data_IF_582986560651
#
_entry.id   IF_582986560651
#
_cell.length_a   1.000
_cell.length_b   1.000
_cell.length_c   1.000
_cell.angle_alpha   90.00
_cell.angle_beta   90.00
_cell.angle_gamma   90.00
#
_symmetry.space_group_name_H-M   'P 1'
#
loop_
_entity.id
_entity.type
_entity.pdbx_description
1 polymer ?
#
# COMPACT_ATOMS: atom_id res chain seq x y z
N UNK A 1 -13.64 -14.05 17.74
CA UNK A 1 -12.62 -13.62 18.15
C UNK A 1 -11.52 -14.76 17.96
N UNK A 2 -11.95 -16.01 16.99
CA UNK A 2 -11.09 -17.14 16.97
C UNK A 2 -10.62 -17.71 15.44
N UNK A 3 -11.47 -16.65 14.72
CA UNK A 3 -11.05 -16.61 12.98
C UNK A 3 -9.96 -16.37 12.80
N UNK A 4 -9.29 -15.07 13.21
CA UNK A 4 -8.26 -14.54 12.75
C UNK A 4 -6.98 -15.19 13.25
N UNK A 5 -7.17 -16.14 14.33
CA UNK A 5 -5.78 -16.76 14.79
C UNK A 5 -6.00 -18.38 13.62
N UNK A 6 -6.94 -18.95 13.65
CA UNK A 6 -7.05 -20.00 12.64
C UNK A 6 -7.09 -19.67 11.44
N UNK A 7 -7.62 -18.94 10.41
CA UNK A 7 -7.19 -18.20 9.51
C UNK A 7 -5.27 -17.69 9.43
N UNK A 8 -5.03 -17.19 10.91
CA UNK A 8 -3.53 -16.73 10.61
C UNK A 8 -2.45 -17.80 10.66
N UNK A 9 -2.70 -18.47 11.57
CA UNK A 9 -1.58 -20.14 11.51
C UNK A 9 -1.54 -20.91 10.23
N UNK A 10 -2.88 -21.22 9.43
CA UNK A 10 -3.12 -22.01 8.31
C UNK A 10 -2.71 -21.74 7.36
N UNK A 11 -2.66 -19.78 7.29
CA UNK A 11 -2.28 -19.59 6.21
C UNK A 11 -0.97 -19.21 6.23
N UNK A 12 -0.30 -18.85 7.35
CA UNK A 12 1.47 -18.94 7.77
C UNK A 12 1.69 -20.36 7.64
N UNK A 13 1.49 -21.15 7.66
CA UNK A 13 1.67 -22.62 7.25
C UNK A 13 2.04 -22.62 5.98
N UNK A 14 0.68 -22.48 4.86
CA UNK A 14 0.67 -22.81 4.03
C UNK A 14 1.73 -21.56 2.76
N UNK A 15 1.97 -20.00 3.52
CA UNK A 15 2.91 -19.38 3.05
C UNK A 15 4.06 -19.91 3.20
N UNK A 16 4.77 -20.28 3.93
CA UNK A 16 6.36 -20.89 4.94
C UNK A 16 6.08 -22.12 3.89
N UNK A 17 5.14 -22.72 3.06
CA UNK A 17 5.40 -23.93 2.40
C UNK A 17 6.20 -23.39 0.91
N UNK A 18 4.87 -22.46 0.06
CA UNK A 18 5.34 -21.41 -1.13
C UNK A 18 6.34 -20.94 -1.29
N UNK A 19 6.95 -20.33 -0.09
CA UNK A 19 8.16 -19.66 0.24
C UNK A 19 9.08 -19.98 -0.31
N UNK A 20 9.33 -21.69 0.16
CA UNK A 20 10.26 -22.88 -0.11
C UNK A 20 10.62 -23.17 -1.44
N UNK A 21 8.97 -23.29 -2.34
CA UNK A 21 9.11 -23.53 -3.61
C UNK A 21 8.98 -22.41 -4.58
N UNK A 22 8.67 -21.35 -4.29
CA UNK A 22 8.77 -20.59 -5.40
C UNK A 22 10.04 -19.65 -5.62
N UNK A 23 10.30 -19.50 -6.86
CA UNK A 23 11.66 -18.77 -7.53
C UNK A 23 10.83 -17.57 -7.73
N UNK A 24 11.15 -16.33 -7.11
CA UNK A 24 11.08 -14.94 -7.41
C UNK A 24 11.56 -14.29 -8.95
N UNK A 25 10.41 -13.83 -9.42
CA UNK A 25 11.02 -13.71 -10.83
C UNK A 25 11.73 -12.48 -10.67
N UNK A 26 12.14 -11.59 -11.73
CA UNK A 26 12.94 -10.35 -11.63
C UNK A 26 11.91 -9.22 -11.35
N UNK A 27 12.25 -8.58 -9.46
CA UNK A 27 11.24 -7.56 -9.02
C UNK A 27 11.55 -6.36 -9.63
N UNK A 28 10.03 -6.01 -10.26
CA UNK A 28 10.02 -4.80 -11.05
C UNK A 28 8.68 -4.03 -10.35
N UNK A 29 9.35 -2.94 -10.56
CA UNK A 29 7.91 -1.81 -10.25
C UNK A 29 6.84 -1.50 -11.60
N UNK A 30 7.21 -2.22 -12.26
CA UNK A 30 6.27 -2.64 -13.94
C UNK A 30 4.88 -2.39 -13.57
N UNK A 31 4.47 -2.73 -12.56
CA UNK A 31 2.92 -2.83 -12.10
C UNK A 31 3.09 -1.04 -12.19
N UNK A 32 3.72 -0.26 -11.24
CA UNK A 32 3.49 1.06 -10.61
C UNK A 32 3.32 1.78 -12.51
N UNK A 33 4.50 1.66 -13.24
CA UNK A 33 4.78 2.44 -14.82
C UNK A 33 3.52 1.74 -15.01
N UNK A 34 2.55 0.90 -15.50
CA UNK A 34 2.12 0.51 -16.09
C UNK A 34 0.46 1.38 -15.28
N UNK A 35 0.44 1.21 -13.89
CA UNK A 35 -0.60 2.39 -13.37
C UNK A 35 -0.66 3.51 -14.18
N UNK A 36 0.53 4.10 -13.23
CA UNK A 36 0.99 5.67 -13.90
C UNK A 36 0.48 5.75 -15.62
N UNK A 37 0.45 4.97 -16.08
CA UNK A 37 0.10 4.75 -17.86
C UNK A 37 -1.37 4.70 -18.04
N UNK A 38 -2.08 3.97 -17.23
CA UNK A 38 -3.42 3.98 -17.29
C UNK A 38 -4.10 5.13 -16.80
N UNK A 39 -3.31 5.48 -15.95
CA UNK A 39 -3.75 6.76 -15.58
C UNK A 39 -4.05 8.16 -16.28
N UNK A 40 -3.29 8.25 -17.27
CA UNK A 40 -2.40 9.18 -18.41
C UNK A 40 -3.65 9.25 -19.56
N UNK A 41 -3.55 7.74 -20.07
CA UNK A 41 -4.87 7.49 -20.80
C UNK A 41 -6.12 7.71 -20.65
N UNK A 42 -6.45 7.94 -19.13
CA UNK A 42 -7.93 8.09 -18.83
C UNK A 42 -7.89 9.26 -18.26
N UNK A 43 -6.54 10.38 -18.61
CA UNK A 43 -6.80 11.86 -18.40
C UNK A 43 -6.94 12.24 -16.57
N UNK A 44 -6.07 11.33 -15.77
CA UNK A 44 -6.32 11.95 -14.51
C UNK A 44 -4.95 12.20 -14.41
N UNK A 45 -4.76 13.10 -13.61
CA UNK A 45 -3.80 14.63 -13.82
C UNK A 45 -3.31 14.61 -12.15
N UNK A 46 -3.97 14.08 -11.85
CA UNK A 46 -3.84 14.04 -10.22
C UNK A 46 -4.19 13.27 -9.29
N UNK A 47 -3.69 11.79 -9.47
CA UNK A 47 -2.96 11.12 -8.52
C UNK A 47 -3.20 11.26 -7.44
N UNK A 48 -3.62 10.99 -6.61
CA UNK A 48 -3.10 11.06 -5.08
C UNK A 48 -2.27 10.74 -4.75
N UNK A 49 -1.33 11.09 -4.65
CA UNK A 49 0.25 10.19 -3.90
C UNK A 49 0.12 9.49 -2.64
N UNK A 50 0.73 8.03 -2.90
CA UNK A 50 0.42 7.34 -2.00
C UNK A 50 1.43 7.10 -0.76
N UNK A 51 1.95 7.04 -0.01
CA UNK A 51 1.25 6.70 1.29
C UNK A 51 -0.11 7.87 1.87
N UNK A 52 -1.20 7.99 1.52
CA UNK A 52 -2.34 9.02 2.51
C UNK A 52 -1.93 8.46 3.94
N UNK A 53 -1.56 9.31 4.76
CA UNK A 53 -1.38 9.07 5.91
C UNK A 53 -3.14 9.44 6.66
N UNK A 54 -3.83 10.09 6.50
CA UNK A 54 -4.61 10.43 7.01
C UNK A 54 -5.64 10.68 5.74
N UNK A 55 -6.30 8.87 4.94
CA UNK A 55 -7.64 9.49 4.08
C UNK A 55 -8.65 10.28 4.31
N UNK A 56 -9.20 10.67 3.42
CA UNK A 56 -10.39 11.90 3.51
C UNK A 56 -11.52 11.59 4.41
N UNK A 57 -11.66 10.03 4.89
CA UNK A 57 -12.62 9.94 5.58
C UNK A 57 -12.71 10.04 6.95
N UNK A 58 -11.77 11.04 7.07
CA UNK A 58 -11.10 11.10 8.96
C UNK A 58 -11.42 12.41 8.94
N UNK A 59 -12.28 12.35 10.12
CA UNK A 59 -13.35 14.38 10.64
C UNK A 59 -12.07 15.63 10.79
N UNK A 60 -12.53 16.65 10.68
CA UNK A 60 -11.30 17.81 10.72
C UNK A 60 -10.49 18.07 11.86
N UNK A 61 -10.33 17.72 13.11
CA UNK A 61 -10.12 17.46 13.99
C UNK A 61 -8.70 16.68 13.78
N UNK A 62 -8.52 15.76 12.96
CA UNK A 62 -7.64 14.78 13.06
C UNK A 62 -6.48 15.65 11.94
N UNK A 63 -6.91 16.18 11.22
CA UNK A 63 -5.90 16.87 9.87
C UNK A 63 -5.07 17.53 10.45
N UNK A 64 -4.97 18.22 11.96
CA UNK A 64 -3.70 19.55 12.05
C UNK A 64 -2.61 18.66 12.85
N UNK A 65 -2.38 17.18 13.10
CA UNK A 65 -1.45 16.71 13.70
C UNK A 65 -0.31 16.31 12.17
N UNK A 66 -0.88 16.70 10.89
CA UNK A 66 0.14 16.48 9.75
C UNK A 66 1.04 17.87 9.03
N UNK A 67 0.59 18.51 9.75
CA UNK A 67 1.06 19.89 9.04
C UNK A 67 2.07 20.55 10.22
N UNK A 68 2.39 19.93 11.29
CA UNK A 68 3.10 20.49 12.35
C UNK A 68 4.60 19.37 12.27
N UNK A 69 4.72 18.42 11.38
CA UNK A 69 6.05 17.40 11.60
C UNK A 69 7.10 17.50 10.02
N UNK A 70 6.90 18.66 9.27
CA UNK A 70 7.48 17.99 7.74
C UNK A 70 8.03 19.23 7.54
N UNK A 71 8.59 20.01 8.34
CA UNK A 71 10.16 21.02 7.89
C UNK A 71 11.36 20.07 7.69
N UNK A 72 12.24 19.95 7.24
CA UNK A 72 13.10 19.29 6.46
C UNK A 72 13.26 17.87 5.78
N UNK A 73 12.99 17.91 4.68
CA UNK A 73 14.20 17.25 3.79
C UNK A 73 14.69 17.98 2.34
N UNK A 74 15.64 18.35 2.66
CA UNK A 74 15.80 18.61 1.58
C UNK A 74 17.12 17.79 0.16
#
# INVERSE_FOLDING_TARGET
LVDIFVFGRRAGAAAAVYAREVRPGRLTLDHVRRFHRELREAGIDRPVTSPLLIPDYLDAGHKARQYDGGGAIG
#
